data_IF_902069610835
#
_entry.id   IF_902069610835
#
_cell.length_a   1.000
_cell.length_b   1.000
_cell.length_c   1.000
_cell.angle_alpha   90.00
_cell.angle_beta   90.00
_cell.angle_gamma   90.00
#
_symmetry.space_group_name_H-M   'P 1'
#
loop_
_entity.id
_entity.type
_entity.pdbx_description
1 polymer ?
#
# COMPACT_ATOMS: atom_id res chain seq x y z
N UNK A 1 -32.74 18.33 -81.18
CA UNK A 1 -33.49 17.61 -80.31
C UNK A 1 -33.12 15.99 -80.00
N UNK A 2 -32.05 15.76 -79.33
CA UNK A 2 -31.84 14.08 -79.05
C UNK A 2 -30.99 14.06 -77.80
N UNK A 3 -31.13 14.31 -76.30
CA UNK A 3 -30.54 14.16 -74.81
C UNK A 3 -29.82 12.97 -75.51
N UNK A 4 -28.39 12.98 -74.86
CA UNK A 4 -27.85 11.76 -74.43
C UNK A 4 -27.13 12.26 -72.80
N UNK A 5 -27.54 11.48 -71.61
CA UNK A 5 -27.09 11.14 -70.74
C UNK A 5 -26.17 10.47 -71.27
N UNK A 6 -24.76 11.16 -69.79
CA UNK A 6 -23.94 10.11 -69.48
C UNK A 6 -23.52 10.64 -67.94
N UNK A 7 -23.83 9.18 -67.12
CA UNK A 7 -23.34 9.26 -66.08
C UNK A 7 -22.29 9.23 -65.46
N UNK A 8 -22.04 10.05 -64.69
CA UNK A 8 -20.52 10.26 -64.32
C UNK A 8 -20.25 9.36 -63.00
N UNK A 9 -19.28 8.43 -63.45
CA UNK A 9 -18.73 7.49 -62.31
C UNK A 9 -18.01 7.94 -61.27
N UNK A 10 -18.64 8.64 -59.90
CA UNK A 10 -17.99 8.58 -58.86
C UNK A 10 -16.80 7.90 -57.99
N UNK A 11 -15.92 8.17 -58.32
CA UNK A 11 -14.48 7.70 -57.73
C UNK A 11 -14.50 7.75 -56.45
N UNK A 12 -14.64 6.74 -55.43
CA UNK A 12 -14.30 6.59 -54.17
C UNK A 12 -13.07 6.80 -54.07
N UNK A 13 -12.37 7.93 -53.20
CA UNK A 13 -11.30 8.42 -52.67
C UNK A 13 -11.39 7.32 -51.13
N UNK A 14 -10.20 6.57 -50.52
CA UNK A 14 -10.57 5.94 -48.90
C UNK A 14 -9.09 6.71 -48.46
N UNK A 15 -9.58 7.37 -47.10
CA UNK A 15 -9.16 7.39 -46.01
C UNK A 15 -7.62 7.96 -45.90
N UNK A 16 -7.50 9.28 -45.09
CA UNK A 16 -6.23 8.85 -43.86
C UNK A 16 -6.32 9.87 -43.22
N UNK A 17 -7.01 9.59 -42.00
CA UNK A 17 -7.49 10.29 -40.98
C UNK A 17 -6.72 9.84 -39.92
N UNK A 18 -4.72 10.55 -39.31
CA UNK A 18 -4.03 9.61 -38.90
C UNK A 18 -4.36 10.36 -37.43
N UNK A 19 -5.40 10.08 -36.69
CA UNK A 19 -5.70 10.21 -35.08
C UNK A 19 -4.58 9.66 -34.44
N UNK A 20 -3.45 10.55 -33.92
CA UNK A 20 -2.17 10.34 -33.21
C UNK A 20 -3.26 9.96 -31.77
N UNK A 21 -3.49 8.67 -31.40
CA UNK A 21 -3.71 8.64 -29.61
C UNK A 21 -2.06 8.94 -29.09
N UNK A 22 -2.02 9.96 -28.57
CA UNK A 22 -1.00 10.03 -27.62
C UNK A 22 -1.74 8.86 -25.93
N UNK A 23 -1.11 7.59 -25.94
CA UNK A 23 -1.80 6.66 -25.14
C UNK A 23 -0.31 7.37 -23.84
N UNK A 24 -0.63 8.54 -22.89
CA UNK A 24 -0.19 8.61 -21.92
C UNK A 24 -0.16 7.08 -21.12
N UNK A 25 0.60 6.52 -20.84
CA UNK A 25 0.97 5.80 -19.99
C UNK A 25 1.09 5.89 -18.77
N UNK A 26 -0.79 6.45 -18.02
CA UNK A 26 -0.57 6.44 -16.14
C UNK A 26 0.35 4.98 -16.15
N UNK A 27 1.51 5.04 -15.18
CA UNK A 27 2.05 4.18 -14.36
C UNK A 27 1.20 4.61 -13.07
N UNK A 28 0.49 3.99 -12.77
CA UNK A 28 -0.39 4.18 -11.47
C UNK A 28 0.66 3.07 -11.28
N UNK A 29 1.65 3.85 -10.36
CA UNK A 29 2.68 2.81 -9.75
C UNK A 29 1.98 3.09 -8.48
N UNK A 30 1.03 1.86 -7.77
CA UNK A 30 0.88 1.37 -6.92
C UNK A 30 1.61 1.32 -5.67
N UNK A 31 1.39 2.16 -4.48
CA UNK A 31 2.43 1.64 -3.64
C UNK A 31 2.34 0.46 -3.49
N UNK A 32 4.03 -0.42 -3.54
CA UNK A 32 4.17 -1.47 -4.11
C UNK A 32 4.99 -2.15 -2.40
N UNK A 33 4.51 -3.14 -1.89
CA UNK A 33 4.55 -3.98 -1.01
C UNK A 33 4.96 -5.40 -1.06
N UNK A 34 6.19 -5.90 -1.29
CA UNK A 34 6.23 -7.60 -2.06
C UNK A 34 7.37 -7.96 -0.99
N UNK A 35 6.76 -9.11 -0.63
CA UNK A 35 7.18 -10.02 0.46
C UNK A 35 6.18 -10.99 1.22
N UNK A 36 6.57 -11.49 2.17
CA UNK A 36 6.14 -12.48 3.26
C UNK A 36 6.33 -11.97 4.75
N UNK A 37 4.72 -12.37 4.81
CA UNK A 37 4.59 -12.27 6.78
C UNK A 37 4.49 -13.63 7.02
N UNK A 38 5.21 -14.60 8.02
CA UNK A 38 4.80 -15.66 8.24
C UNK A 38 4.34 -15.78 9.74
N UNK A 39 3.41 -15.93 10.42
CA UNK A 39 2.99 -15.95 11.78
C UNK A 39 2.67 -17.87 12.03
N UNK A 40 3.01 -18.09 13.64
CA UNK A 40 2.71 -19.40 14.06
C UNK A 40 2.20 -19.10 15.18
N UNK A 41 0.90 -19.54 15.53
CA UNK A 41 0.22 -19.57 16.90
C UNK A 41 -0.35 -20.95 17.07
N UNK A 42 0.19 -21.60 18.06
CA UNK A 42 -0.58 -23.24 18.15
C UNK A 42 -0.09 -23.79 17.01
N UNK A 43 -0.64 -24.74 16.93
CA UNK A 43 -0.84 -25.66 15.84
C UNK A 43 -0.95 -24.61 14.52
N UNK A 44 -1.40 -23.91 14.15
CA UNK A 44 -2.00 -22.80 12.95
C UNK A 44 -0.46 -22.08 12.70
N UNK A 45 -0.11 -22.23 11.49
CA UNK A 45 0.70 -21.27 10.26
C UNK A 45 -0.44 -20.48 9.58
N UNK A 46 -0.02 -19.08 9.73
CA UNK A 46 -0.49 -17.68 8.25
C UNK A 46 1.08 -17.71 7.62
N UNK A 47 0.78 -17.98 6.45
CA UNK A 47 1.69 -17.63 5.32
C UNK A 47 1.01 -16.58 4.60
N UNK A 48 1.69 -14.57 4.67
CA UNK A 48 0.70 -14.28 3.87
C UNK A 48 1.92 -13.47 2.89
N UNK A 49 1.41 -13.82 1.63
CA UNK A 49 2.24 -12.61 0.48
C UNK A 49 1.86 -11.56 0.72
N UNK A 50 2.27 -10.36 1.14
CA UNK A 50 2.00 -8.67 1.11
C UNK A 50 2.31 -8.65 -0.23
N UNK A 51 1.36 -7.35 -0.74
CA UNK A 51 1.04 -6.90 -1.86
C UNK A 51 1.09 -5.44 -2.15
N UNK A 52 0.44 -5.08 -1.12
CA UNK A 52 0.14 -3.46 -1.14
C UNK A 52 1.70 -3.05 -0.12
N UNK A 53 1.96 -2.05 0.19
CA UNK A 53 2.32 -1.24 1.29
C UNK A 53 1.78 0.61 1.21
N UNK A 54 1.70 0.61 2.55
CA UNK A 54 1.11 2.51 2.68
C UNK A 54 1.84 3.03 3.82
N UNK A 55 2.17 4.18 3.45
CA UNK A 55 2.70 5.16 4.04
C UNK A 55 1.24 5.96 4.91
N UNK A 56 1.44 6.33 6.15
CA UNK A 56 0.33 7.20 6.50
C UNK A 56 0.97 7.83 7.90
N UNK A 57 0.65 9.50 7.98
CA UNK A 57 0.88 9.65 9.51
C UNK A 57 0.13 10.34 9.94
N UNK A 58 -0.28 10.72 11.47
CA UNK A 58 -1.08 10.67 12.47
C UNK A 58 -0.47 11.16 13.86
N UNK A 59 -1.35 11.74 14.19
CA UNK A 59 -1.31 11.26 16.34
C UNK A 59 -0.78 10.41 16.80
N UNK A 60 0.36 10.13 17.64
CA UNK A 60 -0.10 8.79 18.89
C UNK A 60 -0.77 8.17 19.01
N UNK A 61 -1.83 7.19 19.21
CA UNK A 61 -2.93 6.67 19.91
C UNK A 61 -2.78 6.29 21.11
N UNK A 62 -1.60 6.75 21.71
CA UNK A 62 -1.16 6.77 23.56
C UNK A 62 -0.86 8.42 23.90
N UNK A 63 -0.01 9.41 23.12
CA UNK A 63 0.35 10.68 23.13
C UNK A 63 -0.19 11.42 21.78
N UNK A 64 -1.45 12.14 21.90
CA UNK A 64 -2.09 12.88 20.80
C UNK A 64 -0.84 13.96 20.10
N UNK A 65 -0.10 14.21 21.01
CA UNK A 65 0.75 15.81 20.80
C UNK A 65 2.27 14.88 20.23
N UNK A 66 2.53 14.19 19.95
CA UNK A 66 2.93 13.47 19.34
C UNK A 66 3.01 12.70 17.75
N UNK A 67 3.35 13.08 16.73
CA UNK A 67 2.87 12.81 15.41
C UNK A 67 4.02 11.48 15.30
N UNK A 68 3.10 10.46 14.22
CA UNK A 68 4.36 9.37 14.18
C UNK A 68 4.11 8.69 12.46
N UNK A 69 5.03 7.99 12.03
CA UNK A 69 4.76 7.52 10.39
C UNK A 69 4.36 6.17 10.72
N UNK A 70 3.47 5.64 10.18
CA UNK A 70 2.76 4.22 10.23
C UNK A 70 2.88 3.91 8.34
N UNK A 71 3.58 2.19 8.84
CA UNK A 71 3.88 1.28 7.42
C UNK A 71 2.65 0.70 7.65
N UNK A 72 1.91 -0.25 7.08
CA UNK A 72 0.73 -0.64 6.81
C UNK A 72 1.07 -1.75 5.08
N UNK A 73 1.13 -3.02 5.94
CA UNK A 73 1.31 -4.57 4.86
C UNK A 73 0.54 -4.78 4.73
N UNK A 74 -0.46 -5.33 3.98
CA UNK A 74 -1.47 -5.82 3.27
C UNK A 74 -1.16 -6.54 2.37
N UNK A 75 -2.39 -7.65 2.25
CA UNK A 75 -2.75 -8.66 1.06
C UNK A 75 -4.25 -8.11 -0.22
N UNK A 76 -4.69 -6.97 0.91
CA UNK A 76 -5.82 -5.98 0.02
C UNK A 76 -5.28 -4.83 0.23
N UNK A 77 -5.70 -4.01 -0.68
CA UNK A 77 -5.81 -2.75 -1.16
C UNK A 77 -6.85 -2.07 -0.03
N UNK A 78 -6.49 -0.75 0.24
CA UNK A 78 -6.68 -0.27 1.62
C UNK A 78 -6.73 1.60 1.13
N UNK A 79 -6.64 1.52 0.17
CA UNK A 79 -6.18 3.05 -0.39
C UNK A 79 -7.68 4.19 -0.22
N UNK A 80 -8.69 3.55 -0.88
CA UNK A 80 -10.24 4.03 -0.26
C UNK A 80 -11.01 4.02 0.88
N UNK A 81 -9.91 3.05 2.01
CA UNK A 81 -10.89 2.91 3.34
C UNK A 81 -9.95 3.89 4.12
N UNK A 82 -8.28 3.96 3.93
CA UNK A 82 -7.65 4.83 4.90
C UNK A 82 -7.90 6.68 3.80
N UNK A 83 -8.49 6.65 2.95
CA UNK A 83 -9.13 8.26 2.34
C UNK A 83 -10.23 8.61 3.25
N UNK A 84 -11.09 7.47 3.05
CA UNK A 84 -12.17 7.31 3.75
C UNK A 84 -12.03 7.84 5.49
N UNK A 85 -11.29 6.95 6.07
CA UNK A 85 -11.04 7.18 7.77
C UNK A 85 -10.96 8.62 8.40
N UNK A 86 -11.99 8.91 9.02
CA UNK A 86 -11.49 10.50 9.80
C UNK A 86 -10.84 10.42 11.07
N UNK A 87 -10.28 9.54 11.58
CA UNK A 87 -9.30 8.90 12.79
C UNK A 87 -8.49 8.22 12.21
N UNK A 88 -7.12 8.17 12.72
CA UNK A 88 -5.66 6.95 12.54
C UNK A 88 -6.41 6.28 12.85
N UNK A 89 -6.66 5.83 13.76
CA UNK A 89 -7.47 4.08 14.23
C UNK A 89 -8.69 3.52 13.53
N UNK A 90 -9.18 4.51 12.97
CA UNK A 90 -10.44 3.92 12.26
C UNK A 90 -9.92 2.76 10.83
N UNK A 91 -8.26 3.05 10.26
CA UNK A 91 -7.76 2.59 9.42
C UNK A 91 -7.50 0.67 9.87
N UNK A 92 -7.34 0.66 11.58
CA UNK A 92 -6.65 -0.31 11.94
C UNK A 92 -7.98 -2.06 11.65
N UNK A 93 -9.26 -1.39 12.19
CA UNK A 93 -10.20 -2.46 11.76
C UNK A 93 -10.61 -3.00 10.41
N UNK A 94 -9.44 -2.06 9.57
CA UNK A 94 -9.54 -2.93 7.55
C UNK A 94 -8.45 -3.55 7.37
N UNK A 95 -7.48 -3.88 8.41
CA UNK A 95 -5.87 -4.40 8.16
C UNK A 95 -5.70 -5.86 8.44
N UNK A 96 -6.01 -6.47 6.91
CA UNK A 96 -4.94 -7.77 7.58
C UNK A 96 -4.06 -7.72 6.99
N UNK A 97 -2.94 -8.03 8.04
CA UNK A 97 -1.30 -7.91 7.68
C UNK A 97 -0.52 -6.94 8.99
N UNK A 98 0.28 -6.36 8.58
CA UNK A 98 0.98 -6.26 9.67
C UNK A 98 0.80 -4.40 9.66
N UNK A 99 1.30 -3.55 10.48
CA UNK A 99 1.07 -2.66 11.01
C UNK A 99 2.67 -2.14 11.50
N UNK A 100 3.14 -0.73 11.58
CA UNK A 100 4.63 -0.93 11.97
C UNK A 100 4.32 0.93 12.16
N UNK A 101 4.71 1.35 13.45
CA UNK A 101 5.06 2.54 13.92
C UNK A 101 6.42 2.57 13.74
N UNK A 102 7.21 3.56 13.29
CA UNK A 102 8.19 4.08 13.09
C UNK A 102 8.84 4.73 14.34
N UNK A 103 8.23 5.72 14.70
CA UNK A 103 8.39 6.96 16.17
C UNK A 103 7.98 6.44 16.58
N UNK A 104 6.74 5.97 17.39
CA UNK A 104 5.96 6.29 18.56
C UNK A 104 6.74 5.23 19.78
N UNK A 105 8.10 4.95 19.77
CA UNK A 105 8.76 4.65 20.71
C UNK A 105 10.43 4.29 20.33
N UNK A 106 11.43 4.14 21.45
CA UNK A 106 12.58 4.06 20.85
C UNK A 106 13.22 2.92 20.01
N UNK A 107 12.12 1.80 19.76
CA UNK A 107 11.85 0.93 18.85
C UNK A 107 10.82 1.09 18.38
N UNK A 108 10.86 -0.29 16.99
CA UNK A 108 9.70 -0.07 16.13
C UNK A 108 8.67 -0.83 16.83
N UNK A 109 7.40 -0.16 16.84
CA UNK A 109 6.10 -0.91 17.39
C UNK A 109 5.28 -1.62 16.13
N UNK A 110 5.37 -2.68 16.57
CA UNK A 110 4.17 -3.57 15.41
C UNK A 110 2.85 -4.32 15.89
N UNK A 111 2.00 -4.49 15.07
CA UNK A 111 0.87 -5.25 14.89
C UNK A 111 0.28 -5.72 13.95
N UNK A 112 0.59 -7.33 14.13
CA UNK A 112 -0.12 -8.21 13.22
C UNK A 112 -1.83 -8.65 13.56
N UNK A 113 -2.93 -8.52 12.47
CA UNK A 113 -3.97 -8.92 12.52
C UNK A 113 -4.33 -9.74 11.30
N UNK A 114 -4.94 -11.24 11.45
CA UNK A 114 -5.23 -11.97 10.38
C UNK A 114 -6.16 -12.79 10.68
N UNK A 115 -6.57 -13.45 9.80
CA UNK A 115 -7.93 -14.29 9.87
C UNK A 115 -8.87 -13.55 10.39
N UNK A 116 -8.71 -12.31 9.24
CA UNK A 116 -10.23 -11.47 9.84
C UNK A 116 -10.14 -10.91 11.16
N UNK A 117 -9.25 -10.17 11.80
CA UNK A 117 -8.96 -9.55 13.25
C UNK A 117 -8.82 -10.93 14.14
N UNK A 118 -9.32 -12.22 13.74
CA UNK A 118 -9.70 -13.19 14.88
C UNK A 118 -8.10 -13.69 15.39
N UNK A 119 -6.89 -13.62 14.97
CA UNK A 119 -6.00 -13.82 15.55
C UNK A 119 -5.00 -12.81 15.09
N UNK A 120 -3.85 -12.18 16.14
CA UNK A 120 -3.42 -11.01 16.68
C UNK A 120 -2.28 -11.07 17.03
N UNK A 121 -1.47 -10.39 16.85
CA UNK A 121 0.51 -10.35 17.87
C UNK A 121 0.71 -9.02 18.06
N UNK A 122 1.21 -8.69 18.65
CA UNK A 122 2.11 -7.41 18.71
C UNK A 122 3.15 -7.90 19.59
N UNK A 123 4.18 -6.35 18.89
CA UNK A 123 5.73 -6.62 19.25
C UNK A 123 6.06 -5.73 19.28
N UNK A 124 7.37 -5.81 19.56
CA UNK A 124 8.34 -4.46 19.25
C UNK A 124 9.86 -5.46 18.11
N UNK A 125 10.58 -4.51 17.37
CA UNK A 125 11.53 -5.03 16.46
C UNK A 125 12.43 -3.95 16.54
N UNK A 126 13.88 -4.42 16.67
CA UNK A 126 14.96 -3.17 16.23
C UNK A 126 15.07 -2.51 15.42
N UNK A 127 15.48 -1.12 15.25
CA UNK A 127 15.36 -0.60 14.50
C UNK A 127 16.35 -0.81 12.77
N UNK A 128 17.46 -1.11 13.26
CA UNK A 128 17.91 -1.90 12.35
C UNK A 128 17.14 -3.12 11.25
N UNK A 129 15.89 -3.35 11.93
CA UNK A 129 15.17 -4.77 11.44
C UNK A 129 14.98 -3.80 9.86
N UNK A 130 14.50 -2.36 9.89
CA UNK A 130 13.92 -1.73 9.24
C UNK A 130 15.11 -0.42 8.11
N UNK A 131 15.39 -0.96 6.87
CA UNK A 131 16.35 -0.40 6.41
C UNK A 131 15.15 0.78 4.88
N UNK A 132 15.35 1.99 4.75
CA UNK A 132 15.34 3.02 4.43
C UNK A 132 16.54 3.19 3.46
N UNK A 133 15.81 2.90 1.84
CA UNK A 133 16.24 3.75 0.38
C UNK A 133 16.29 4.75 0.30
N UNK A 134 14.66 5.33 1.11
CA UNK A 134 14.24 6.80 0.80
C UNK A 134 13.26 6.76 1.88
N UNK A 135 13.90 8.20 2.69
CA UNK A 135 13.44 8.59 4.37
C UNK A 135 12.73 9.76 3.43
N UNK A 136 11.66 10.35 3.43
CA UNK A 136 11.35 11.86 3.19
C UNK A 136 9.77 12.20 3.66
N UNK A 137 9.41 13.12 4.25
CA UNK A 137 8.29 13.51 4.67
C UNK A 137 6.97 12.73 3.67
N UNK A 138 6.89 12.90 2.91
CA UNK A 138 6.01 12.60 1.60
C UNK A 138 6.23 10.59 1.21
N UNK A 139 7.52 10.50 1.31
CA UNK A 139 7.53 9.08 0.61
C UNK A 139 9.05 8.09 1.66
N UNK A 140 7.97 6.74 1.47
CA UNK A 140 9.26 5.69 2.21
C UNK A 140 9.30 4.30 1.27
N UNK A 141 10.74 4.33 0.96
CA UNK A 141 10.87 3.10 0.24
C UNK A 141 11.89 2.33 0.90
N UNK A 142 12.40 0.88 1.19
CA UNK A 142 13.02 0.10 1.98
C UNK A 142 13.17 -1.32 1.96
N UNK A 143 13.03 -1.93 3.51
CA UNK A 143 13.44 -3.62 3.73
C UNK A 143 13.25 -3.43 4.93
N UNK A 144 11.66 -3.42 5.06
CA UNK A 144 11.44 -4.41 6.80
C UNK A 144 11.89 -5.94 6.58
N UNK A 145 12.46 -6.28 7.54
CA UNK A 145 13.13 -7.73 7.44
C UNK A 145 13.60 -8.04 8.97
N UNK A 146 12.81 -9.33 9.48
CA UNK A 146 13.08 -9.52 10.90
C UNK A 146 12.62 -10.92 11.42
N UNK A 147 13.15 -12.18 12.30
CA UNK A 147 12.82 -13.31 12.51
C UNK A 147 12.59 -13.45 14.32
N UNK A 148 11.33 -13.44 14.28
CA UNK A 148 10.61 -13.65 16.06
C UNK A 148 10.30 -15.03 16.29
N UNK A 149 10.38 -15.89 15.25
CA UNK A 149 9.46 -16.83 15.47
C UNK A 149 10.50 -17.64 16.44
N UNK A 150 11.23 -17.78 17.23
CA UNK A 150 12.16 -18.72 18.71
C UNK A 150 11.32 -17.87 19.40
N UNK A 151 10.84 -17.08 19.22
CA UNK A 151 10.17 -15.98 20.62
C UNK A 151 8.78 -16.35 20.31
N UNK A 152 8.13 -16.84 19.50
CA UNK A 152 6.18 -16.77 19.40
C UNK A 152 6.18 -15.47 18.56
N UNK A 153 6.90 -14.82 18.34
CA UNK A 153 6.70 -13.77 17.22
C UNK A 153 6.62 -14.26 15.76
N UNK A 154 6.43 -13.33 14.55
CA UNK A 154 6.48 -13.02 13.08
C UNK A 154 7.80 -13.30 12.63
N UNK A 155 7.72 -14.04 10.94
CA UNK A 155 8.98 -13.74 10.26
C UNK A 155 8.14 -12.87 9.56
N UNK A 156 8.91 -11.80 8.94
CA UNK A 156 9.08 -10.42 8.10
C UNK A 156 10.16 -10.30 7.43
N UNK A 157 9.59 -10.14 6.07
CA UNK A 157 10.81 -10.30 4.54
C UNK A 157 9.96 -9.21 3.56
N UNK A 158 9.95 -7.51 3.84
CA UNK A 158 9.06 -6.76 2.66
C UNK A 158 10.20 -6.06 2.16
N UNK A 159 9.54 -6.00 0.85
CA UNK A 159 10.56 -4.90 0.72
C UNK A 159 9.45 -3.80 -0.21
N UNK A 160 9.13 -2.31 -0.03
CA UNK A 160 8.46 -1.78 -0.24
C UNK A 160 8.86 -0.15 -0.76
N UNK A 161 7.66 0.39 -1.58
CA UNK A 161 7.94 1.37 -1.68
C UNK A 161 6.50 2.49 -1.92
N UNK A 162 6.44 2.99 -0.89
CA UNK A 162 5.04 3.64 -0.38
C UNK A 162 5.16 5.50 -0.20
N UNK A 163 4.27 5.89 -1.10
CA UNK A 163 4.39 7.28 -1.00
C UNK A 163 3.21 7.78 0.36
N UNK A 164 3.48 9.21 1.00
CA UNK A 164 1.93 9.06 1.73
C UNK A 164 0.81 9.02 1.04
N UNK A 165 0.02 8.35 2.02
CA UNK A 165 -1.47 8.40 1.32
C UNK A 165 -2.29 9.80 2.19
N UNK A 166 -2.18 9.96 3.51
CA UNK A 166 -2.61 10.43 4.42
C UNK A 166 -1.93 10.91 5.53
N UNK A 167 -2.29 12.36 5.97
CA UNK A 167 -1.72 12.65 7.00
C UNK A 167 -3.13 12.69 8.00
N UNK A 168 -3.16 12.22 8.92
CA UNK A 168 -4.58 12.17 10.40
C UNK A 168 -3.84 13.52 10.87
N UNK A 169 -5.47 13.98 11.62
CA UNK A 169 -5.74 15.01 12.49
C UNK A 169 -6.14 14.66 13.61
N UNK A 170 -6.15 13.22 13.90
CA UNK A 170 -6.91 13.00 15.19
C UNK A 170 -6.04 11.49 15.11
N UNK A 171 -6.49 10.71 16.25
CA UNK A 171 -5.80 9.30 16.56
C UNK A 171 -6.88 8.70 16.75
N UNK A 172 -8.04 9.01 17.50
CA UNK A 172 -9.40 8.18 17.61
C UNK A 172 -10.68 9.08 17.30
#
# INVERSE_FOLDING_TARGET
MKTNFQFRTARLSPLLAACTLLLLSFTFRSDVGKGKLVYKTGSKEFDMNIKSAYFITGPDGFDSGKKIRRLLFTTAALDDKIKACGPMNCVDQYIEGLQVDLDAAPRLLYWISLNNQLVQYSGTAQNEFLTLTTDSPDHLAGTLKFDQSASGGPVVDVTFDAKLVKTFTKAR
#
